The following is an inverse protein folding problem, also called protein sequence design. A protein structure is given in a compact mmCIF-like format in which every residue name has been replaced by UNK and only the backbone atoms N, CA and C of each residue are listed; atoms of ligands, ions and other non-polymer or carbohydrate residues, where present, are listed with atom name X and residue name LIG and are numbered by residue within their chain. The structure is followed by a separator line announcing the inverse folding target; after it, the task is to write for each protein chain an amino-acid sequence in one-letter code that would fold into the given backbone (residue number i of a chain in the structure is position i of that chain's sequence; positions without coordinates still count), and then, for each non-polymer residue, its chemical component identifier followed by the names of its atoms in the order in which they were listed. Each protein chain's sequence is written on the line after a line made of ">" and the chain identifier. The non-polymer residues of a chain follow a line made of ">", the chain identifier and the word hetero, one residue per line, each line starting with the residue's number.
data_IF_966428678168
#
_entry.id   IF_966428678168
#
_cell.length_a   1.000
_cell.length_b   1.000
_cell.length_c   1.000
_cell.angle_alpha   90.00
_cell.angle_beta   90.00
_cell.angle_gamma   90.00
#
_symmetry.space_group_name_H-M   'P 1'
#
loop_
_entity.id
_entity.type
_entity.pdbx_description
1 polymer ?
#
# COMPACT_ATOMS: atom_id res chain seq x y z
N UNK A 1 -55.77 -70.36 -39.33
CA UNK A 1 -55.62 -69.09 -39.06
C UNK A 1 -55.13 -68.92 -37.94
N UNK A 2 -53.52 -68.69 -37.30
CA UNK A 2 -53.42 -68.36 -36.31
C UNK A 2 -52.70 -66.77 -36.15
N UNK A 3 -52.98 -65.79 -35.37
CA UNK A 3 -52.25 -64.53 -35.50
C UNK A 3 -51.43 -64.33 -34.15
N UNK A 4 -50.27 -64.51 -34.64
CA UNK A 4 -49.09 -64.19 -33.48
C UNK A 4 -49.08 -62.61 -33.30
N UNK A 5 -49.32 -62.28 -31.93
CA UNK A 5 -49.39 -60.72 -32.03
C UNK A 5 -47.84 -60.78 -30.85
N UNK A 6 -46.94 -60.01 -31.40
CA UNK A 6 -45.36 -59.58 -30.58
C UNK A 6 -46.03 -58.76 -29.75
N UNK A 7 -45.68 -58.59 -28.83
CA UNK A 7 -45.48 -57.69 -27.64
C UNK A 7 -44.09 -56.59 -27.53
N UNK A 8 -43.32 -55.70 -28.19
CA UNK A 8 -42.15 -55.07 -27.60
C UNK A 8 -42.30 -54.52 -26.71
N UNK A 9 -41.70 -55.19 -25.50
CA UNK A 9 -41.40 -54.01 -24.72
C UNK A 9 -40.19 -53.68 -24.82
N UNK A 10 -40.29 -51.79 -24.91
CA UNK A 10 -39.39 -50.98 -24.88
C UNK A 10 -38.84 -50.52 -23.48
N UNK A 11 -37.40 -51.23 -23.23
CA UNK A 11 -36.86 -50.86 -21.80
C UNK A 11 -36.41 -49.28 -22.08
N UNK A 12 -36.84 -48.48 -21.56
CA UNK A 12 -36.45 -47.36 -21.66
C UNK A 12 -35.30 -47.13 -20.38
N UNK A 13 -34.50 -47.04 -20.55
CA UNK A 13 -32.91 -46.75 -19.72
C UNK A 13 -33.16 -45.56 -19.30
N UNK A 14 -33.72 -45.37 -17.51
CA UNK A 14 -33.31 -44.11 -17.07
C UNK A 14 -31.69 -44.01 -16.34
N UNK A 15 -31.12 -43.00 -17.41
CA UNK A 15 -29.52 -42.81 -16.71
C UNK A 15 -30.25 -41.53 -15.06
N UNK A 16 -29.46 -41.70 -14.67
CA UNK A 16 -29.19 -41.16 -12.92
C UNK A 16 -28.96 -39.60 -13.56
N UNK A 17 -29.46 -38.45 -13.73
CA UNK A 17 -28.57 -37.41 -13.84
C UNK A 17 -27.62 -37.12 -11.99
N UNK A 18 -26.73 -36.79 -12.55
CA UNK A 18 -25.94 -36.60 -11.43
C UNK A 18 -25.73 -35.19 -11.29
N UNK A 19 -26.61 -34.83 -10.43
CA UNK A 19 -26.49 -33.25 -10.29
C UNK A 19 -25.47 -32.62 -10.13
N UNK A 20 -24.19 -32.27 -10.39
CA UNK A 20 -22.93 -31.81 -10.09
C UNK A 20 -23.01 -30.85 -9.10
N UNK A 21 -22.46 -31.14 -7.92
CA UNK A 21 -22.92 -30.28 -6.61
C UNK A 21 -21.28 -29.12 -6.99
N UNK A 22 -21.94 -28.11 -7.76
CA UNK A 22 -20.74 -27.28 -7.85
C UNK A 22 -20.57 -26.90 -6.32
N UNK A 23 -19.26 -27.27 -5.52
CA UNK A 23 -18.92 -26.60 -4.50
C UNK A 23 -18.16 -25.07 -4.52
N UNK A 24 -18.84 -24.29 -3.74
CA UNK A 24 -18.43 -22.94 -3.50
C UNK A 24 -16.68 -23.26 -3.46
N UNK A 25 -15.88 -22.23 -4.56
CA UNK A 25 -14.74 -21.91 -4.59
C UNK A 25 -14.46 -21.41 -3.12
N UNK A 26 -13.59 -22.01 -1.86
CA UNK A 26 -13.25 -21.00 -1.14
C UNK A 26 -12.76 -19.93 -1.98
N UNK A 27 -12.71 -19.11 -1.83
CA UNK A 27 -12.17 -17.14 -2.02
C UNK A 27 -11.35 -17.39 -1.16
N UNK A 28 -9.89 -17.56 -1.33
CA UNK A 28 -8.90 -17.12 -0.69
C UNK A 28 -9.07 -15.99 0.35
N UNK A 29 -9.03 -15.66 1.80
CA UNK A 29 -9.03 -14.54 2.33
C UNK A 29 -8.24 -13.33 2.01
N UNK A 30 -8.75 -12.14 1.43
CA UNK A 30 -8.06 -11.04 1.33
C UNK A 30 -6.66 -10.83 2.18
N UNK A 31 -5.51 -10.68 1.65
CA UNK A 31 -4.43 -10.18 2.18
C UNK A 31 -3.84 -8.74 2.05
N UNK A 32 -3.80 -7.88 2.72
CA UNK A 32 -3.42 -6.87 3.02
C UNK A 32 -1.85 -6.50 2.11
N UNK A 33 -1.77 -6.15 0.92
CA UNK A 33 -0.72 -6.16 0.17
C UNK A 33 0.33 -4.92 0.56
N UNK A 34 -0.02 -3.89 1.47
CA UNK A 34 0.85 -2.97 2.16
C UNK A 34 2.01 -3.04 3.37
N UNK A 35 3.47 -3.17 3.22
CA UNK A 35 4.36 -3.33 3.75
C UNK A 35 3.84 -2.80 5.41
N UNK A 36 3.97 -3.56 6.37
CA UNK A 36 3.71 -3.36 7.89
C UNK A 36 4.92 -3.57 8.70
N UNK A 37 5.07 -2.21 9.69
CA UNK A 37 6.38 -2.72 10.45
C UNK A 37 5.81 -3.92 11.74
N UNK A 38 6.51 -4.70 11.51
CA UNK A 38 6.08 -6.02 12.64
C UNK A 38 6.06 -5.46 14.20
N UNK A 39 6.74 -4.61 14.30
CA UNK A 39 6.38 -3.71 16.01
C UNK A 39 5.44 -2.79 16.43
N UNK A 40 5.60 -1.85 15.33
CA UNK A 40 3.85 -1.37 15.54
C UNK A 40 2.73 -1.39 14.86
N UNK A 41 3.01 -2.40 13.64
CA UNK A 41 1.56 -2.86 12.99
C UNK A 41 1.01 -1.51 11.99
N UNK A 42 2.24 -0.89 11.60
CA UNK A 42 1.91 0.93 10.98
C UNK A 42 2.09 0.07 9.28
N UNK A 43 1.37 0.80 9.07
CA UNK A 43 2.10 1.00 6.99
C UNK A 43 3.97 1.30 7.09
N UNK A 44 4.47 0.64 6.79
CA UNK A 44 5.72 1.49 6.82
C UNK A 44 6.61 0.84 5.34
N UNK A 45 7.69 1.86 5.19
CA UNK A 45 8.32 1.90 4.00
C UNK A 45 9.17 1.84 4.56
N UNK A 46 10.47 0.88 4.58
CA UNK A 46 11.48 1.18 5.16
C UNK A 46 13.02 0.01 4.66
N UNK A 47 13.69 0.74 4.67
CA UNK A 47 15.15 0.17 4.27
C UNK A 47 16.57 0.23 4.59
N UNK A 48 17.33 -0.31 4.75
CA UNK A 48 18.89 0.15 5.09
C UNK A 48 19.79 0.20 3.67
N UNK A 49 19.97 1.04 3.20
CA UNK A 49 20.82 1.63 2.49
C UNK A 49 22.57 1.42 2.81
N UNK A 50 23.42 0.54 1.88
CA UNK A 50 24.86 0.79 1.82
C UNK A 50 25.21 1.88 0.83
N UNK A 51 26.25 3.41 1.21
CA UNK A 51 26.89 3.63 0.44
C UNK A 51 28.65 4.04 1.45
N UNK A 52 29.30 2.79 0.61
CA UNK A 52 30.64 2.70 0.94
C UNK A 52 31.72 4.10 0.96
N UNK A 53 32.15 4.22 1.89
CA UNK A 53 33.16 5.94 1.93
C UNK A 53 31.95 7.15 2.12
N UNK A 54 31.23 6.67 2.27
CA UNK A 54 30.74 8.35 2.55
C UNK A 54 30.79 8.18 4.41
N UNK A 55 30.70 9.24 4.31
CA UNK A 55 31.08 10.25 6.01
C UNK A 55 29.81 10.39 6.32
N UNK A 56 29.05 10.51 8.06
CA UNK A 56 27.86 10.17 8.71
C UNK A 56 27.43 11.75 8.48
N UNK A 57 28.23 12.74 8.25
CA UNK A 57 28.02 14.05 7.79
C UNK A 57 27.91 14.37 6.63
N UNK A 58 28.17 13.71 5.89
CA UNK A 58 27.94 13.74 4.23
C UNK A 58 26.59 13.46 4.31
N UNK A 59 26.31 12.43 4.85
CA UNK A 59 24.99 11.50 4.02
C UNK A 59 23.70 12.42 4.87
N UNK A 60 24.07 12.72 6.20
CA UNK A 60 23.55 13.74 6.51
C UNK A 60 23.11 15.36 6.44
N UNK A 61 23.87 15.76 5.41
CA UNK A 61 24.18 17.26 4.71
C UNK A 61 23.08 16.85 3.37
N UNK A 62 23.07 15.63 2.97
CA UNK A 62 22.34 15.04 2.03
C UNK A 62 21.31 14.65 2.24
N UNK A 63 20.99 14.45 3.03
CA UNK A 63 19.68 14.17 3.97
C UNK A 63 18.79 15.23 4.07
N UNK A 64 19.49 15.91 5.01
CA UNK A 64 18.84 17.46 4.80
C UNK A 64 18.27 18.41 3.49
N UNK A 65 19.32 17.99 2.76
CA UNK A 65 19.05 18.88 1.66
C UNK A 65 18.07 18.43 0.92
N UNK A 66 17.88 16.82 0.56
CA UNK A 66 16.61 16.45 0.02
C UNK A 66 15.23 16.68 1.12
N UNK A 67 15.24 16.92 1.99
CA UNK A 67 14.11 17.11 3.03
C UNK A 67 13.65 18.78 2.66
N UNK A 68 15.09 19.20 2.44
CA UNK A 68 14.70 21.15 1.92
C UNK A 68 13.92 20.83 0.75
N UNK A 69 14.53 20.45 -0.11
CA UNK A 69 14.04 20.53 -1.74
C UNK A 69 13.49 19.79 -2.10
N UNK A 70 13.25 18.87 -1.49
CA UNK A 70 12.02 17.59 -1.85
C UNK A 70 11.06 18.32 -2.81
N UNK A 71 10.81 17.46 -3.84
CA UNK A 71 9.45 17.64 -4.77
C UNK A 71 8.21 17.25 -4.18
N UNK A 72 7.53 18.47 -4.20
CA UNK A 72 6.02 17.86 -4.24
C UNK A 72 4.75 19.06 -3.97
N UNK A 73 3.46 18.68 -4.22
CA UNK A 73 2.57 19.62 -3.89
C UNK A 73 2.79 20.31 -2.53
N UNK A 74 3.19 19.39 -1.33
CA UNK A 74 3.50 20.29 -0.17
C UNK A 74 4.90 20.04 0.08
N UNK A 75 5.26 21.14 0.50
CA UNK A 75 6.49 21.37 1.02
C UNK A 75 7.46 20.68 2.36
N UNK A 76 7.98 19.52 2.28
CA UNK A 76 8.14 19.04 3.57
C UNK A 76 8.65 19.60 4.66
N UNK A 77 8.08 19.89 5.88
CA UNK A 77 8.41 20.56 6.98
C UNK A 77 9.42 19.65 8.03
N UNK A 78 10.53 19.90 8.15
CA UNK A 78 11.50 19.49 9.39
C UNK A 78 10.82 19.62 10.57
N UNK A 79 10.85 18.62 11.55
CA UNK A 79 10.33 18.59 12.10
C UNK A 79 11.08 18.31 13.52
N UNK A 80 11.91 17.86 13.49
CA UNK A 80 12.88 16.90 13.89
C UNK A 80 14.97 16.97 13.61
N UNK A 81 15.52 17.41 13.92
CA UNK A 81 16.77 17.38 12.99
C UNK A 81 18.04 16.67 14.46
N UNK A 82 18.86 16.48 14.66
CA UNK A 82 19.76 15.86 15.45
C UNK A 82 21.06 15.43 14.25
N UNK A 83 21.95 16.57 13.91
CA UNK A 83 23.40 16.03 13.48
C UNK A 83 24.35 15.05 13.86
N UNK A 84 24.27 14.82 15.55
CA UNK A 84 25.31 14.22 16.50
C UNK A 84 24.91 12.77 16.06
N UNK A 85 23.27 12.88 16.22
CA UNK A 85 22.67 11.64 16.33
C UNK A 85 22.54 10.46 15.07
N UNK A 86 22.78 11.39 13.95
CA UNK A 86 22.66 11.34 12.51
C UNK A 86 21.21 11.05 11.86
N UNK A 87 20.23 11.66 12.76
CA UNK A 87 18.66 11.65 12.48
C UNK A 87 18.15 12.87 12.73
N UNK A 88 17.32 12.58 10.90
CA UNK A 88 16.42 13.82 10.93
C UNK A 88 14.80 13.27 10.35
N UNK A 89 13.98 13.81 10.56
CA UNK A 89 12.55 14.12 10.10
C UNK A 89 11.80 14.51 9.71
N UNK A 90 10.81 14.29 9.34
CA UNK A 90 9.85 15.32 8.78
C UNK A 90 8.40 14.97 8.27
N UNK A 91 7.63 15.77 8.17
CA UNK A 91 6.23 15.94 7.61
C UNK A 91 5.57 16.09 6.43
N UNK A 92 5.19 15.55 5.59
CA UNK A 92 4.95 15.98 4.17
C UNK A 92 3.55 15.24 3.66
N UNK A 93 2.62 15.82 3.08
CA UNK A 93 1.56 15.16 2.38
C UNK A 93 1.95 15.31 0.33
N UNK A 94 1.14 14.93 -0.13
CA UNK A 94 0.54 14.86 -1.78
C UNK A 94 -1.36 14.47 -1.71
N UNK A 95 -1.15 14.99 -2.86
CA UNK A 95 -2.96 14.78 -3.11
C UNK A 95 -2.93 13.48 -4.23
N UNK A 96 -3.46 12.65 -3.18
CA UNK A 96 -3.89 11.04 -4.13
C UNK A 96 -5.67 11.27 -4.65
N UNK A 97 -5.48 10.56 -5.47
CA UNK A 97 -6.72 9.78 -6.02
C UNK A 97 -7.74 8.88 -5.33
N UNK A 98 -8.81 9.30 -4.92
CA UNK A 98 -9.66 8.23 -4.76
C UNK A 98 -10.98 8.28 -4.96
N UNK A 99 -11.57 6.91 -4.99
CA UNK A 99 -12.83 6.99 -5.75
C UNK A 99 -13.84 6.81 -4.46
N UNK A 100 -14.48 7.91 -4.39
CA UNK A 100 -15.48 8.14 -3.51
C UNK A 100 -16.73 7.95 -3.90
N UNK A 101 -17.52 7.36 -3.86
CA UNK A 101 -18.85 6.59 -4.23
C UNK A 101 -19.07 6.89 -5.72
N UNK A 102 -18.46 6.73 -6.48
CA UNK A 102 -18.17 7.01 -8.06
C UNK A 102 -17.25 8.54 -8.53
N UNK A 103 -17.36 9.17 -7.89
CA UNK A 103 -16.32 9.94 -8.06
C UNK A 103 -15.41 10.30 -7.55
N UNK A 104 -14.42 10.41 -8.60
CA UNK A 104 -12.86 10.62 -8.03
C UNK A 104 -12.57 11.93 -8.15
N UNK A 105 -12.23 11.88 -6.29
CA UNK A 105 -11.43 13.11 -5.35
C UNK A 105 -10.33 13.24 -5.10
N UNK A 106 -9.33 14.36 -5.56
CA UNK A 106 -7.97 14.15 -4.49
C UNK A 106 -8.00 14.90 -3.05
N UNK A 107 -7.72 13.77 -2.27
CA UNK A 107 -7.61 14.19 -0.40
C UNK A 107 -6.31 14.09 -0.35
N UNK A 108 -5.38 14.99 0.48
CA UNK A 108 -3.75 14.84 0.97
C UNK A 108 -3.88 13.50 1.57
N UNK A 109 -2.84 13.00 1.52
CA UNK A 109 -2.13 11.81 1.84
C UNK A 109 -1.08 12.37 3.12
N UNK A 110 -0.65 12.61 4.28
CA UNK A 110 0.38 12.73 5.17
C UNK A 110 1.18 11.26 5.45
N UNK A 111 2.13 11.79 5.19
CA UNK A 111 3.33 10.86 6.04
C UNK A 111 4.54 11.45 6.70
N UNK A 112 4.97 10.82 7.67
CA UNK A 112 6.45 11.11 8.24
C UNK A 112 7.41 9.98 7.64
N UNK A 113 8.42 11.39 7.64
CA UNK A 113 9.83 10.70 7.01
C UNK A 113 10.74 10.68 7.63
N UNK A 114 11.37 9.50 8.19
CA UNK A 114 12.63 9.58 9.04
C UNK A 114 13.62 9.03 8.48
N UNK A 115 14.98 9.72 8.51
CA UNK A 115 16.02 9.14 7.51
C UNK A 115 17.27 9.16 9.25
N UNK A 116 17.89 8.41 8.85
CA UNK A 116 19.26 7.52 10.21
C UNK A 116 20.29 7.40 9.34
N UNK A 117 21.51 8.57 9.81
CA UNK A 117 22.58 7.86 8.95
C UNK A 117 23.55 7.42 9.89
N UNK A 118 24.44 6.62 9.28
CA UNK A 118 25.56 6.37 10.17
C UNK A 118 26.96 6.26 8.89
N UNK A 119 28.52 6.54 9.42
CA UNK A 119 29.78 6.08 8.07
C UNK A 119 29.07 5.12 8.02
N UNK A 120 29.10 4.56 6.30
CA UNK A 120 29.21 3.86 5.26
C UNK A 120 27.25 3.41 5.00
N UNK A 121 26.61 3.72 5.64
CA UNK A 121 24.35 3.71 5.38
C UNK A 121 24.08 4.87 5.85
N UNK A 122 22.75 4.07 5.22
CA UNK A 122 21.94 5.00 5.72
C UNK A 122 20.34 4.26 6.14
N UNK A 123 19.54 4.34 7.24
CA UNK A 123 18.40 3.72 7.22
C UNK A 123 17.09 4.96 6.70
N UNK A 124 15.69 4.39 6.19
CA UNK A 124 15.11 6.13 6.00
C UNK A 124 13.55 4.66 6.04
N UNK A 125 12.70 5.23 6.74
CA UNK A 125 11.28 5.00 7.02
C UNK A 125 10.40 5.93 6.79
N UNK A 126 9.30 5.16 5.76
CA UNK A 126 8.14 6.25 5.89
C UNK A 126 7.00 5.61 6.45
N UNK A 127 6.37 6.69 6.95
CA UNK A 127 5.15 5.81 7.90
C UNK A 127 3.71 6.96 8.34
N UNK A 128 3.34 6.54 9.42
CA UNK A 128 2.10 7.45 9.90
C UNK A 128 1.44 7.93 8.64
N UNK A 129 0.49 7.55 8.03
CA UNK A 129 -0.11 8.04 6.53
C UNK A 129 -1.19 7.81 7.72
N UNK A 130 -1.84 9.06 6.96
CA UNK A 130 -2.82 9.54 7.35
C UNK A 130 -3.98 10.44 6.05
N UNK A 131 -5.20 10.29 6.06
CA UNK A 131 -5.64 10.98 5.06
C UNK A 131 -6.66 12.44 6.42
N UNK A 132 -6.38 13.54 5.18
CA UNK A 132 -7.19 15.10 5.59
C UNK A 132 -8.16 15.07 5.02
N UNK A 133 -9.24 14.99 5.79
CA UNK A 133 -10.74 15.06 5.47
C UNK A 133 -10.67 16.74 5.01
N UNK A 134 -9.79 17.40 4.72
CA UNK A 134 -10.23 18.41 4.24
C UNK A 134 -10.91 19.76 4.61
N UNK A 135 -11.35 19.37 5.64
CA UNK A 135 -12.54 20.10 6.42
C UNK A 135 -11.63 21.05 7.72
N UNK A 136 -10.85 21.50 7.42
CA UNK A 136 -9.99 22.28 8.16
C UNK A 136 -9.90 22.09 9.99
N UNK A 137 -10.56 21.26 10.31
CA UNK A 137 -11.31 21.11 12.24
C UNK A 137 -11.27 19.59 12.16
N UNK A 138 -11.52 18.50 11.44
CA UNK A 138 -11.34 17.23 11.37
C UNK A 138 -9.85 16.66 11.73
N UNK A 139 -9.73 15.59 12.38
CA UNK A 139 -8.64 14.74 12.80
C UNK A 139 -8.41 14.59 11.45
N UNK A 140 -6.76 14.48 11.10
CA UNK A 140 -6.15 13.21 10.07
C UNK A 140 -6.32 12.02 10.62
N UNK A 141 -7.13 11.42 9.52
CA UNK A 141 -7.84 9.71 10.18
C UNK A 141 -6.24 8.62 9.64
N UNK A 142 -5.79 8.17 10.77
CA UNK A 142 -4.78 7.32 10.29
C UNK A 142 -5.02 6.15 9.23
N UNK A 143 -4.42 5.64 8.34
CA UNK A 143 -4.53 5.12 7.19
C UNK A 143 -5.10 3.36 7.86
N UNK A 144 -4.81 2.91 8.99
CA UNK A 144 -5.19 1.91 10.04
C UNK A 144 -6.59 1.71 10.22
N UNK A 145 -7.32 2.35 10.08
CA UNK A 145 -8.80 2.99 10.05
C UNK A 145 -9.37 2.63 9.22
N UNK A 146 -8.99 3.08 7.69
CA UNK A 146 -9.30 2.84 6.27
C UNK A 146 -9.36 1.44 6.33
N UNK A 147 -8.14 0.47 7.08
CA UNK A 147 -7.56 -1.01 6.56
C UNK A 147 -8.31 -2.03 7.30
N UNK A 148 -9.24 -1.32 8.71
CA UNK A 148 -9.96 -2.18 9.67
C UNK A 148 -11.48 -2.47 8.33
N UNK A 149 -11.43 -3.67 8.20
CA UNK A 149 -12.92 -4.05 7.75
C UNK A 149 -14.10 -3.47 8.12
N UNK A 150 -14.87 -2.51 7.82
CA UNK A 150 -16.21 -1.79 7.85
C UNK A 150 -16.81 -2.03 6.74
N UNK A 151 -18.08 -1.94 6.78
CA UNK A 151 -18.75 -1.78 5.55
C UNK A 151 -19.21 -0.90 4.63
N UNK A 152 -18.22 0.09 4.93
CA UNK A 152 -17.66 1.06 3.72
C UNK A 152 -16.70 1.58 2.92
N UNK A 153 -15.58 -0.01 3.26
CA UNK A 153 -14.28 -0.10 2.83
C UNK A 153 -14.26 -1.59 2.34
N UNK A 154 -14.98 -2.85 3.17
CA UNK A 154 -15.31 -4.08 2.30
C UNK A 154 -16.57 -4.35 2.39
N UNK A 155 -16.61 -5.56 1.66
CA UNK A 155 -18.31 -5.83 0.69
C UNK A 155 -18.13 -7.22 2.03
N UNK A 156 -19.36 -7.41 1.81
CA UNK A 156 -20.04 -8.90 2.78
C UNK A 156 -18.95 -10.01 2.74
N UNK A 157 -17.85 -10.31 1.79
CA UNK A 157 -17.53 -11.24 1.79
C UNK A 157 -15.85 -11.28 1.75
N UNK A 158 -15.60 -9.77 2.59
CA UNK A 158 -14.52 -9.50 3.30
C UNK A 158 -13.13 -8.92 2.36
N UNK A 159 -13.80 -8.85 0.87
CA UNK A 159 -13.24 -7.87 -0.08
C UNK A 159 -13.25 -6.63 0.76
N UNK A 160 -11.89 -5.64 -0.59
CA UNK A 160 -11.76 -4.21 -0.48
C UNK A 160 -12.57 -4.05 -1.73
N UNK A 161 -13.29 -3.42 -1.06
CA UNK A 161 -14.24 -2.31 -2.67
C UNK A 161 -13.21 -1.57 -2.87
N UNK A 162 -13.85 -0.86 -4.53
CA UNK A 162 -13.27 0.13 -5.11
C UNK A 162 -12.59 1.23 -4.35
N UNK A 163 -13.10 1.63 -3.53
CA UNK A 163 -12.66 3.09 -2.98
C UNK A 163 -11.37 2.55 -2.09
N UNK A 164 -11.20 1.59 -1.41
CA UNK A 164 -10.39 0.77 -0.36
C UNK A 164 -9.30 0.45 -1.40
N UNK A 165 -9.37 -0.21 -2.67
CA UNK A 165 -8.22 -0.61 -3.33
C UNK A 165 -7.67 0.32 -4.08
N UNK A 166 -8.34 1.76 -4.84
CA UNK A 166 -7.63 2.09 -5.43
C UNK A 166 -6.66 3.02 -4.33
N UNK A 167 -7.21 3.17 -2.92
CA UNK A 167 -6.53 3.95 -2.04
C UNK A 167 -5.04 3.25 -1.77
N UNK A 168 -4.96 1.76 -1.49
CA UNK A 168 -4.06 1.01 -1.35
C UNK A 168 -3.23 0.75 -2.51
N UNK A 169 -3.83 1.16 -4.11
CA UNK A 169 -2.74 1.79 -5.10
C UNK A 169 -1.93 2.85 -4.84
N UNK A 170 -3.09 3.91 -4.58
CA UNK A 170 -2.08 5.37 -4.51
C UNK A 170 -0.83 5.55 -3.52
N UNK A 171 -1.27 4.49 -2.40
CA UNK A 171 -0.48 4.25 -1.13
C UNK A 171 0.61 3.90 -1.31
N UNK A 172 0.55 2.92 -2.12
CA UNK A 172 1.87 1.88 -3.04
C UNK A 172 2.75 2.52 -3.77
N UNK A 173 2.20 3.14 -4.51
CA UNK A 173 2.63 3.78 -5.36
C UNK A 173 3.87 5.27 -4.87
N UNK A 174 2.65 5.87 -3.73
CA UNK A 174 3.62 6.72 -3.05
C UNK A 174 4.12 6.69 -2.05
N UNK A 175 4.64 5.36 -1.42
CA UNK A 175 5.34 4.93 -0.67
C UNK A 175 6.78 4.12 -1.32
N UNK A 176 6.39 3.76 -2.65
CA UNK A 176 7.60 3.06 -3.68
C UNK A 176 8.28 4.33 -4.55
N UNK A 177 7.58 5.44 -4.48
CA UNK A 177 8.20 6.39 -5.55
C UNK A 177 9.35 7.25 -4.26
N UNK A 178 8.87 7.59 -3.34
CA UNK A 178 9.13 8.57 -2.06
C UNK A 178 10.44 7.42 -1.76
N UNK A 179 10.21 5.99 -1.34
CA UNK A 179 11.50 5.38 -1.01
C UNK A 179 12.44 5.45 -2.09
N UNK A 180 12.03 5.58 -3.35
CA UNK A 180 13.01 5.72 -4.59
C UNK A 180 13.70 6.81 -4.63
N UNK A 181 13.09 8.02 -4.36
CA UNK A 181 13.58 9.42 -4.20
C UNK A 181 14.83 9.73 -3.25
N UNK A 182 14.52 9.31 -1.92
CA UNK A 182 15.36 8.77 -0.75
C UNK A 182 16.76 8.25 -1.16
N UNK A 183 16.82 6.78 -1.97
CA UNK A 183 17.51 6.47 -2.37
C UNK A 183 18.73 7.36 -3.57
N UNK A 184 17.76 7.64 -4.37
CA UNK A 184 18.87 8.13 -4.98
C UNK A 184 19.39 9.80 -4.69
N UNK A 185 18.86 9.97 -3.80
CA UNK A 185 19.24 11.46 -3.21
C UNK A 185 20.15 11.46 -2.56
N UNK A 186 20.65 10.21 -1.56
CA UNK A 186 21.39 10.12 -0.85
C UNK A 186 22.39 9.34 -1.04
N UNK A 187 22.56 8.12 -2.09
CA UNK A 187 23.28 7.79 -3.13
C UNK A 187 24.27 8.21 -3.86
N UNK A 188 23.39 9.62 -4.34
CA UNK A 188 24.09 10.49 -5.28
C UNK A 188 24.09 9.55 -6.47
N UNK A 189 23.77 8.45 -7.39
CA UNK A 189 23.31 7.64 -8.24
C UNK A 189 22.12 7.70 -8.79
N UNK A 190 21.79 7.88 -9.74
CA UNK A 190 20.85 7.17 -10.45
C UNK A 190 20.24 5.49 -9.94
N UNK A 191 19.45 5.31 -9.60
CA UNK A 191 19.14 4.09 -8.86
C UNK A 191 18.27 3.32 -10.26
N UNK A 192 19.51 1.99 -10.58
CA UNK A 192 18.81 1.39 -11.83
C UNK A 192 17.71 0.72 -11.46
N UNK A 193 16.85 0.60 -11.36
CA UNK A 193 15.61 -0.17 -11.43
C UNK A 193 15.41 -1.75 -12.31
N UNK A 194 16.66 -1.94 -12.31
CA UNK A 194 16.24 -2.73 -12.74
C UNK A 194 16.46 -4.47 -12.31
N UNK A 195 14.92 -4.70 -11.74
CA UNK A 195 14.51 -6.05 -11.38
C UNK A 195 14.09 -6.82 -12.30
#
# INVERSE_FOLDING_TARGET
>A
MKFLLALLLSAGALAPAHAQVKLPTLRAAWVNPLPKDSVSGKVSYQGVVQVPGATQATLYARAKKWMETAPGPTKLTIESQDATAGKISGKTSELVMQNLFGANVQVPLWRTITIQVKPGRFRYQITDFAFDSGKGLAPVTPLENYLTPNDLTFDSNGYPKPVLQSTIEAIQRSGRQQATAIRQALTGKAVDDNW
#
